data_IF_981986828985
#
_entry.id   IF_981986828985
#
_cell.length_a   1.000
_cell.length_b   1.000
_cell.length_c   1.000
_cell.angle_alpha   90.00
_cell.angle_beta   90.00
_cell.angle_gamma   90.00
#
_symmetry.space_group_name_H-M   'P 1'
#
loop_
_entity.id
_entity.type
_entity.pdbx_description
1 polymer ?
#
# COMPACT_ATOMS: atom_id res chain seq x y z
N UNK A 1 -7.71 15.36 9.29
CA UNK A 1 -6.72 14.25 9.35
C UNK A 1 -5.53 14.95 11.15
N UNK A 2 -6.54 14.89 12.42
CA UNK A 2 -5.30 14.36 13.57
C UNK A 2 -4.44 14.79 13.62
N UNK A 3 -3.59 14.50 14.65
CA UNK A 3 -2.22 14.42 14.60
C UNK A 3 -2.02 12.90 14.82
N UNK A 4 -2.73 12.43 15.33
CA UNK A 4 -2.76 10.64 15.04
C UNK A 4 -3.61 9.96 14.26
N UNK A 5 -3.52 11.07 12.89
CA UNK A 5 -4.31 10.35 11.90
C UNK A 5 -3.02 10.21 10.66
N UNK A 6 -3.39 9.52 9.87
CA UNK A 6 -2.42 9.17 8.49
C UNK A 6 -3.15 8.88 7.39
N UNK A 7 -3.10 9.14 6.27
CA UNK A 7 -3.88 9.28 4.88
C UNK A 7 -2.76 8.16 3.92
N UNK A 8 -3.18 6.81 3.81
CA UNK A 8 -2.60 6.01 3.23
C UNK A 8 -3.15 5.56 1.69
N UNK A 9 -2.05 5.76 0.73
CA UNK A 9 -2.49 5.37 -0.50
C UNK A 9 -2.01 3.72 -0.98
N UNK A 10 -2.27 2.89 -1.89
CA UNK A 10 -1.89 1.41 -1.74
C UNK A 10 -2.08 1.22 -3.09
N UNK A 11 -1.41 0.93 -4.31
CA UNK A 11 -1.27 0.27 -5.65
C UNK A 11 -0.20 -0.45 -5.84
N UNK A 12 -0.58 -1.59 -6.99
CA UNK A 12 0.24 -2.15 -7.64
C UNK A 12 0.74 -1.54 -8.26
N UNK A 13 2.26 -1.87 -8.44
CA UNK A 13 2.98 -0.74 -9.47
C UNK A 13 3.12 -2.22 -10.69
N UNK A 14 3.43 -1.98 -12.15
CA UNK A 14 3.85 -2.54 -13.06
C UNK A 14 4.60 -3.40 -12.75
N UNK A 15 4.25 -4.47 -12.99
CA UNK A 15 5.24 -5.74 -12.79
C UNK A 15 6.83 -5.89 -13.65
N UNK A 16 7.98 -5.92 -12.43
CA UNK A 16 8.96 -5.71 -12.97
C UNK A 16 9.30 -7.12 -13.78
N UNK A 17 10.04 -6.96 -15.10
CA UNK A 17 10.60 -8.22 -15.58
C UNK A 17 11.61 -8.48 -15.43
N UNK A 18 12.16 -9.39 -15.47
CA UNK A 18 13.24 -10.48 -14.94
C UNK A 18 14.45 -10.02 -15.82
N UNK A 19 15.28 -9.25 -15.61
CA UNK A 19 16.51 -8.68 -16.91
C UNK A 19 18.37 -9.50 -16.24
N UNK A 20 18.43 -9.77 -17.09
CA UNK A 20 20.16 -10.26 -16.79
C UNK A 20 20.94 -8.95 -17.63
N UNK A 21 22.01 -8.97 -16.92
CA UNK A 21 23.25 -8.20 -17.26
C UNK A 21 23.81 -7.96 -18.61
N UNK A 22 23.36 -7.67 -20.08
CA UNK A 22 23.88 -7.96 -21.09
C UNK A 22 22.85 -9.51 -22.00
N UNK A 23 21.34 -9.00 -21.46
CA UNK A 23 20.81 -9.98 -21.89
C UNK A 23 20.61 -10.18 -23.37
N UNK A 24 20.52 -11.42 -24.18
CA UNK A 24 20.19 -11.02 -25.27
C UNK A 24 18.71 -10.99 -25.61
N UNK A 25 18.61 -10.26 -26.53
CA UNK A 25 17.20 -10.07 -27.42
C UNK A 25 16.23 -11.11 -27.57
N UNK A 26 16.87 -12.52 -27.83
CA UNK A 26 15.99 -13.55 -28.20
C UNK A 26 15.83 -14.39 -26.59
N UNK A 27 15.91 -13.49 -25.16
CA UNK A 27 15.68 -14.54 -24.09
C UNK A 27 14.81 -12.85 -23.33
N UNK A 28 14.22 -12.33 -23.99
CA UNK A 28 13.47 -11.34 -23.72
C UNK A 28 11.90 -11.69 -23.67
N UNK A 29 11.81 -12.38 -24.50
CA UNK A 29 10.24 -12.86 -25.02
C UNK A 29 9.37 -13.92 -23.87
N UNK A 30 8.33 -13.54 -23.44
CA UNK A 30 7.15 -14.58 -22.64
C UNK A 30 7.91 -14.30 -21.14
N UNK A 31 8.66 -13.45 -21.03
CA UNK A 31 9.24 -13.43 -19.32
C UNK A 31 8.17 -13.26 -18.29
N UNK A 32 7.95 -13.85 -16.97
CA UNK A 32 6.83 -13.60 -16.08
C UNK A 32 7.15 -12.58 -14.65
N UNK A 33 6.72 -11.70 -15.16
CA UNK A 33 7.08 -10.17 -14.26
C UNK A 33 6.54 -10.48 -12.74
N UNK A 34 7.57 -10.06 -11.96
CA UNK A 34 7.76 -9.62 -10.22
C UNK A 34 6.92 -8.75 -10.20
N UNK A 35 6.82 -8.88 -9.03
CA UNK A 35 5.00 -7.63 -8.63
C UNK A 35 5.84 -6.76 -7.42
N UNK A 36 5.33 -5.93 -6.83
CA UNK A 36 5.47 -4.52 -6.42
C UNK A 36 4.15 -3.84 -5.62
N UNK A 37 3.76 -4.43 -4.53
CA UNK A 37 2.91 -3.57 -4.16
C UNK A 37 3.66 -2.19 -3.17
N UNK A 38 2.98 -0.92 -3.17
CA UNK A 38 3.68 0.06 -2.48
C UNK A 38 2.42 0.47 -1.94
N UNK A 39 3.00 1.58 -0.48
CA UNK A 39 1.75 1.62 0.50
C UNK A 39 2.55 2.84 0.57
N UNK A 40 2.03 4.18 0.63
CA UNK A 40 2.78 5.49 0.55
C UNK A 40 1.16 5.81 1.90
N UNK A 41 2.04 6.42 3.06
CA UNK A 41 1.36 7.02 3.95
C UNK A 41 1.92 8.65 4.15
N UNK A 42 0.98 9.86 4.34
CA UNK A 42 1.35 11.24 4.76
C UNK A 42 0.26 11.22 5.88
N UNK A 43 0.75 12.11 6.73
CA UNK A 43 0.52 12.64 8.06
C UNK A 43 0.94 14.14 8.28
N UNK A 44 0.39 14.61 9.24
CA UNK A 44 0.27 15.92 10.07
C UNK A 44 1.55 15.90 11.09
N UNK A 45 2.89 16.98 10.90
CA UNK A 45 3.60 16.73 11.73
C UNK A 45 3.15 17.59 13.24
N UNK A 46 3.71 17.01 14.16
CA UNK A 46 3.18 17.85 15.61
C UNK A 46 3.97 18.77 15.75
N UNK A 47 3.67 19.97 15.85
CA UNK A 47 4.77 21.46 16.17
C UNK A 47 5.40 21.38 17.54
N UNK A 48 5.35 20.64 17.98
CA UNK A 48 6.69 20.16 19.22
C UNK A 48 7.85 19.35 18.81
N UNK A 49 7.77 18.30 17.78
CA UNK A 49 8.69 18.39 17.04
C UNK A 49 9.33 18.99 15.91
N UNK A 50 9.11 20.20 15.26
CA UNK A 50 9.86 20.90 14.61
C UNK A 50 11.02 21.87 15.39
N UNK A 51 9.59 22.14 17.06
CA UNK A 51 10.80 23.28 17.42
C UNK A 51 12.16 22.46 17.83
N UNK A 52 12.51 21.07 17.42
CA UNK A 52 13.86 21.04 18.31
C UNK A 52 15.06 21.40 16.82
N UNK A 53 14.57 21.94 15.78
CA UNK A 53 15.82 21.74 14.84
C UNK A 53 15.32 23.30 14.00
N UNK A 54 14.49 24.37 14.72
CA UNK A 54 14.51 25.66 14.11
C UNK A 54 15.35 26.78 14.97
N UNK A 55 16.26 27.30 14.66
CA UNK A 55 17.33 28.46 15.03
C UNK A 55 16.63 29.54 14.00
N UNK A 56 15.43 29.84 15.17
CA UNK A 56 15.28 31.81 14.48
C UNK A 56 15.12 32.12 13.30
N UNK A 57 14.15 32.07 12.99
CA UNK A 57 13.27 33.40 12.30
C UNK A 57 11.72 32.73 11.62
N UNK A 58 10.66 34.15 12.16
CA UNK A 58 9.62 34.34 11.74
C UNK A 58 8.87 33.37 10.81
N UNK A 59 8.08 32.28 11.31
CA UNK A 59 7.53 31.95 10.27
C UNK A 59 6.10 31.67 10.12
N UNK A 60 4.77 32.35 9.43
CA UNK A 60 3.91 31.31 9.32
C UNK A 60 3.54 29.97 9.45
N UNK A 61 2.52 29.56 10.65
CA UNK A 61 2.96 28.50 10.96
C UNK A 61 2.42 27.73 9.76
N UNK A 62 2.96 27.20 9.22
CA UNK A 62 2.44 26.12 8.09
C UNK A 62 2.54 24.93 8.64
N UNK A 63 1.60 24.16 8.53
CA UNK A 63 1.10 22.82 9.03
C UNK A 63 2.09 22.09 7.86
N UNK A 64 3.36 21.46 8.39
CA UNK A 64 4.43 20.33 7.29
C UNK A 64 3.75 19.06 7.51
N UNK A 65 3.49 18.07 6.51
CA UNK A 65 3.25 17.04 6.57
C UNK A 65 4.52 15.99 5.72
N UNK A 66 4.54 15.11 7.06
CA UNK A 66 5.50 14.09 6.52
C UNK A 66 4.80 13.00 5.69
N UNK A 67 5.72 12.25 5.08
CA UNK A 67 5.41 11.10 4.09
C UNK A 67 6.66 10.16 4.14
N UNK A 68 6.01 8.78 4.08
CA UNK A 68 7.11 7.67 4.28
C UNK A 68 6.25 6.57 2.99
N UNK A 69 6.67 6.08 2.31
CA UNK A 69 6.67 4.97 1.37
C UNK A 69 6.61 3.33 1.66
N UNK A 70 6.54 2.31 1.69
CA UNK A 70 6.66 1.12 2.06
C UNK A 70 6.38 0.31 0.61
N UNK A 71 7.46 -0.70 -0.22
CA UNK A 71 7.49 -1.71 -0.83
C UNK A 71 7.45 -2.92 -0.18
N UNK A 72 6.49 -4.13 -1.11
CA UNK A 72 6.81 -5.60 -0.94
C UNK A 72 7.15 -6.05 -2.26
N UNK A 73 8.47 -6.21 -2.34
CA UNK A 73 8.52 -6.89 -3.37
C UNK A 73 8.52 -8.74 -3.66
N UNK A 74 7.93 -9.17 -4.46
CA UNK A 74 7.41 -10.67 -4.55
C UNK A 74 7.57 -11.21 -5.91
N UNK A 75 8.48 -12.24 -5.62
CA UNK A 75 9.06 -13.02 -7.33
C UNK A 75 7.86 -13.77 -7.94
N UNK A 76 6.43 -14.06 -6.91
CA UNK A 76 5.94 -15.07 -7.94
C UNK A 76 4.28 -14.33 -7.59
N UNK A 77 3.79 -13.30 -7.45
CA UNK A 77 2.42 -12.97 -7.33
C UNK A 77 1.65 -12.84 -8.26
N UNK A 78 0.24 -13.28 -8.27
CA UNK A 78 -0.93 -13.38 -8.77
C UNK A 78 -1.43 -12.24 -8.60
N UNK A 79 -1.65 -10.91 -7.88
CA UNK A 79 -1.67 -10.02 -7.64
C UNK A 79 -3.18 -9.86 -6.84
N UNK A 80 -3.55 -11.69 -6.18
CA UNK A 80 -4.82 -11.51 -6.19
C UNK A 80 -5.35 -10.96 -4.62
N UNK A 81 -6.90 -10.59 -4.63
CA UNK A 81 -7.02 -9.88 -3.64
C UNK A 81 -6.84 -10.65 -2.13
N UNK A 82 -6.00 -11.66 -1.80
CA UNK A 82 -5.72 -12.34 -1.02
C UNK A 82 -3.69 -11.78 -0.55
N UNK A 83 -3.56 -12.14 -1.89
CA UNK A 83 -1.94 -11.24 -1.88
C UNK A 83 -1.71 -9.78 -1.57
N UNK A 84 -3.05 -9.12 -2.25
CA UNK A 84 -3.43 -7.59 -1.46
C UNK A 84 -3.51 -7.26 -0.41
N UNK A 85 -4.19 -8.01 0.56
CA UNK A 85 -4.64 -8.28 1.76
C UNK A 85 -3.28 -8.15 2.36
N UNK A 86 -2.64 -9.63 2.13
CA UNK A 86 -1.39 -10.00 2.92
C UNK A 86 -0.02 -9.19 2.89
N UNK A 87 0.18 -8.59 1.84
CA UNK A 87 1.33 -7.62 1.67
C UNK A 87 1.04 -6.04 1.79
N UNK A 88 -0.60 -6.13 1.70
CA UNK A 88 -0.91 -4.63 2.33
C UNK A 88 -1.33 -4.53 4.28
N UNK A 89 -1.31 -5.35 5.11
CA UNK A 89 -0.64 -6.36 6.38
C UNK A 89 0.57 -5.96 6.65
N UNK A 90 1.72 -6.45 5.62
CA UNK A 90 3.09 -6.21 6.01
C UNK A 90 3.36 -4.92 6.17
N UNK A 91 2.65 -4.12 4.90
CA UNK A 91 2.97 -2.68 5.20
C UNK A 91 2.83 -1.89 5.90
N UNK A 92 1.25 -2.46 6.82
CA UNK A 92 0.81 -1.48 7.27
C UNK A 92 1.21 -1.79 9.20
N UNK A 93 1.68 -3.12 9.40
CA UNK A 93 2.57 -3.50 10.51
C UNK A 93 4.01 -2.79 10.58
N UNK A 94 4.33 -2.35 9.17
CA UNK A 94 5.60 -1.74 9.42
C UNK A 94 5.04 -0.38 9.49
N UNK A 95 4.81 0.78 8.65
CA UNK A 95 4.45 1.75 9.09
C UNK A 95 3.87 1.80 10.62
N UNK A 96 3.08 1.19 11.15
CA UNK A 96 2.88 1.29 12.94
C UNK A 96 3.99 0.96 13.70
N UNK A 97 4.91 0.16 13.75
CA UNK A 97 5.66 0.11 14.26
C UNK A 97 7.04 1.36 14.17
N UNK A 98 7.19 1.97 13.09
CA UNK A 98 7.85 3.52 12.76
C UNK A 98 7.19 4.60 13.40
N UNK A 99 5.97 4.16 13.39
CA UNK A 99 5.21 5.45 13.68
C UNK A 99 4.16 4.84 14.31
N UNK A 100 4.23 4.96 15.76
CA UNK A 100 3.45 4.37 16.83
C UNK A 100 2.25 5.26 17.66
N UNK A 101 2.66 6.72 17.83
CA UNK A 101 2.23 7.94 17.40
C UNK A 101 0.79 7.56 16.60
N UNK A 102 0.98 7.14 15.66
CA UNK A 102 -0.57 6.96 14.52
C UNK A 102 -1.43 6.24 14.98
N UNK A 103 -3.02 6.25 15.46
CA UNK A 103 -3.31 5.65 16.09
C UNK A 103 -4.50 5.02 14.51
N UNK A 104 -5.02 6.00 13.58
CA UNK A 104 -6.11 6.27 13.20
C UNK A 104 -5.51 5.89 11.37
N UNK A 105 -6.27 5.55 10.83
CA UNK A 105 -5.90 5.64 8.83
C UNK A 105 -7.59 5.65 8.39
N UNK A 106 -6.94 6.75 7.15
CA UNK A 106 -7.96 6.66 6.39
C UNK A 106 -6.98 5.96 4.98
N UNK A 107 -7.77 5.04 3.99
CA UNK A 107 -7.02 4.07 3.64
C UNK A 107 -7.72 4.82 1.80
N UNK A 108 -6.98 4.66 0.87
CA UNK A 108 -7.61 4.77 -0.30
C UNK A 108 -6.42 3.68 -1.38
N UNK A 109 -7.12 3.33 -2.61
CA UNK A 109 -6.71 2.77 -3.53
C UNK A 109 -7.53 2.89 -4.58
N UNK A 110 -6.69 2.42 -5.89
CA UNK A 110 -7.56 2.19 -6.64
C UNK A 110 -8.91 1.64 -6.84
N UNK A 111 -9.47 1.46 -7.95
CA UNK A 111 -10.93 0.77 -7.87
C UNK A 111 -10.73 -0.86 -8.68
N UNK A 112 -9.68 -1.34 -8.60
CA UNK A 112 -9.05 -2.64 -9.61
C UNK A 112 -9.74 -3.72 -8.77
N UNK A 113 -10.14 -4.92 -9.22
CA UNK A 113 -10.82 -6.40 -8.62
C UNK A 113 -9.69 -6.56 -7.23
N UNK A 114 -9.06 -6.55 -7.57
CA UNK A 114 -7.74 -7.10 -5.93
C UNK A 114 -8.15 -5.87 -5.16
N UNK A 115 -8.23 -5.10 -5.06
CA UNK A 115 -8.79 -3.94 -4.00
C UNK A 115 -10.10 -4.34 -4.24
N UNK A 116 -10.99 -4.21 -4.66
CA UNK A 116 -12.58 -3.59 -4.80
C UNK A 116 -13.61 -5.41 -4.42
N UNK A 117 -12.82 -6.21 -4.00
CA UNK A 117 -13.69 -7.18 -3.92
C UNK A 117 -14.51 -7.16 -1.94
N UNK A 118 -15.64 -8.14 -2.34
CA UNK A 118 -16.55 -7.99 -1.61
C UNK A 118 -15.98 -8.59 0.13
N UNK A 119 -15.27 -8.69 0.36
CA UNK A 119 -14.14 -9.13 1.85
C UNK A 119 -13.38 -8.18 1.88
N UNK A 120 -12.66 -7.38 0.73
CA UNK A 120 -11.96 -6.30 1.52
C UNK A 120 -11.97 -5.30 2.54
N UNK A 121 -13.20 -4.94 2.02
CA UNK A 121 -13.46 -3.44 3.05
C UNK A 121 -13.57 -4.32 5.19
N UNK A 122 -13.95 -5.81 4.92
CA UNK A 122 -14.11 -6.11 5.99
C UNK A 122 -12.53 -7.14 6.60
N UNK A 123 -11.98 -7.26 5.59
CA UNK A 123 -10.44 -7.85 6.04
C UNK A 123 -9.69 -6.76 6.18
N UNK A 124 -9.78 -5.54 6.03
CA UNK A 124 -8.39 -4.49 6.02
C UNK A 124 -8.82 -3.82 7.53
N UNK A 125 -10.39 -4.18 7.88
CA UNK A 125 -10.93 -3.48 8.90
C UNK A 125 -10.09 -4.40 10.39
N UNK A 126 -10.04 -5.75 9.97
CA UNK A 126 -9.35 -6.76 10.89
C UNK A 126 -7.45 -7.06 10.68
N UNK A 127 -7.43 -6.47 9.86
CA UNK A 127 -5.92 -6.24 9.27
C UNK A 127 -5.99 -4.96 10.71
N UNK A 128 -6.68 -3.49 10.43
CA UNK A 128 -5.96 -2.62 11.11
C UNK A 128 -6.24 -3.28 12.89
N UNK A 129 -7.36 -3.76 13.32
CA UNK A 129 -7.91 -3.72 14.47
C UNK A 129 -6.60 -4.93 15.01
N UNK A 130 -6.16 -5.82 14.19
CA UNK A 130 -4.91 -6.78 14.55
C UNK A 130 -3.85 -5.83 15.07
N UNK A 131 -3.68 -4.88 14.09
CA UNK A 131 -2.27 -4.15 14.26
C UNK A 131 -2.73 -2.76 15.32
N UNK A 132 -3.83 -3.01 16.07
CA UNK A 132 -4.12 -1.83 16.77
C UNK A 132 -4.39 -0.65 16.34
N UNK A 133 -4.83 -0.51 15.11
CA UNK A 133 -4.91 0.56 14.42
C UNK A 133 -6.48 0.77 14.06
N UNK A 134 -7.47 2.24 14.36
CA UNK A 134 -8.35 2.06 13.66
C UNK A 134 -8.47 2.54 11.82
N UNK A 135 -9.29 1.68 11.45
CA UNK A 135 -9.51 2.29 10.03
C UNK A 135 -10.73 3.09 10.40
N UNK A 136 -10.70 4.51 9.11
CA UNK A 136 -11.63 5.44 9.68
C UNK A 136 -12.49 5.76 8.40
N UNK A 137 -11.63 5.20 7.05
CA UNK A 137 -12.24 5.65 6.02
C UNK A 137 -11.52 4.49 4.87
N UNK A 138 -12.43 3.85 3.80
CA UNK A 138 -12.01 3.48 2.54
C UNK A 138 -12.29 3.99 1.74
N UNK A 139 -11.16 5.16 0.90
CA UNK A 139 -11.68 5.42 0.05
C UNK A 139 -11.36 4.76 -1.92
N UNK A 140 -12.14 4.88 -3.14
CA UNK A 140 -11.75 4.59 -4.18
C UNK A 140 -11.86 5.53 -4.86
N UNK A 141 -10.44 5.16 -6.13
CA UNK A 141 -10.10 6.36 -6.97
C UNK A 141 -11.00 6.01 -8.39
N UNK A 142 -11.13 7.47 -8.96
CA UNK A 142 -12.28 7.29 -9.53
C UNK A 142 -11.32 6.87 -11.19
N UNK A 143 -12.05 5.74 -11.82
CA UNK A 143 -11.32 5.76 -13.30
C UNK A 143 -10.48 7.08 -14.17
N UNK A 144 -9.91 6.85 -14.35
CA UNK A 144 -8.80 7.75 -15.10
C UNK A 144 -8.55 9.09 -14.28
N UNK A 145 -8.65 8.91 -13.03
CA UNK A 145 -8.69 10.18 -12.16
C UNK A 145 -7.13 10.61 -11.25
N UNK A 146 -5.74 10.82 -12.02
CA UNK A 146 -4.77 11.14 -11.55
C UNK A 146 -3.84 10.11 -11.02
N UNK A 147 -2.97 9.92 -11.75
CA UNK A 147 -1.61 9.49 -11.14
C UNK A 147 -1.03 9.68 -9.76
N UNK A 148 -0.89 8.55 -8.76
CA UNK A 148 -0.79 9.19 -7.45
C UNK A 148 1.16 9.06 -7.12
N UNK A 149 1.17 9.26 -5.69
CA UNK A 149 2.55 8.98 -4.92
C UNK A 149 2.89 7.79 -5.29
N UNK A 150 2.26 6.67 -5.33
CA UNK A 150 2.67 5.16 -5.66
C UNK A 150 3.27 5.13 -6.43
N UNK A 151 2.45 5.64 -7.38
CA UNK A 151 3.00 5.98 -9.43
C UNK A 151 4.46 6.70 -9.54
N UNK A 152 4.40 7.72 -8.51
CA UNK A 152 5.94 8.73 -8.36
C UNK A 152 6.76 7.76 -8.34
N UNK A 153 6.60 6.62 -6.76
CA UNK A 153 7.91 5.85 -6.33
C UNK A 153 8.12 4.98 -7.10
N UNK A 154 6.88 4.14 -7.71
CA UNK A 154 7.26 2.93 -9.02
C UNK A 154 7.81 3.56 -10.13
N UNK A 155 7.64 4.86 -10.64
CA UNK A 155 8.63 5.42 -11.52
C UNK A 155 10.25 5.81 -11.23
N UNK A 156 10.39 6.32 -9.75
CA UNK A 156 11.89 6.33 -9.37
C UNK A 156 12.61 4.93 -9.12
N UNK A 157 11.23 3.71 -8.43
CA UNK A 157 11.63 2.83 -7.76
C UNK A 157 12.69 1.57 -9.67
N UNK A 158 12.01 2.01 -10.61
CA UNK A 158 11.93 1.38 -11.82
C UNK A 158 13.39 1.83 -12.64
N UNK A 159 13.54 3.63 -12.68
CA UNK A 159 15.07 4.43 -12.68
C UNK A 159 16.52 3.77 -11.98
N UNK A 160 16.09 2.96 -10.54
CA UNK A 160 17.01 2.34 -9.58
C UNK A 160 17.68 1.35 -10.02
N UNK A 161 16.17 0.52 -10.55
CA UNK A 161 16.68 -0.80 -10.94
C UNK A 161 17.32 -1.09 -12.30
N UNK A 162 17.37 0.18 -13.50
CA UNK A 162 18.17 0.22 -14.24
C UNK A 162 18.98 0.64 -14.16
N UNK A 163 19.45 1.95 -13.23
CA UNK A 163 20.86 1.73 -12.76
C UNK A 163 21.80 1.08 -12.23
N UNK A 164 21.19 -0.42 -11.76
CA UNK A 164 21.88 -0.97 -10.50
C UNK A 164 22.10 -1.90 -11.90
N UNK A 165 21.30 -2.32 -12.94
CA UNK A 165 21.32 -3.68 -13.59
C UNK A 165 22.79 -2.96 -14.60
N UNK A 166 22.66 -1.39 -15.16
CA UNK A 166 23.65 -1.04 -15.86
C UNK A 166 24.97 -1.24 -15.18
N UNK A 167 24.99 -1.24 -13.63
CA UNK A 167 26.38 -1.65 -13.19
C UNK A 167 26.76 -3.45 -13.05
N UNK A 168 26.27 -4.21 -14.36
CA UNK A 168 26.91 -5.36 -14.15
C UNK A 168 25.55 -6.46 -13.05
N UNK A 169 25.09 -5.61 -12.79
CA UNK A 169 24.06 -7.21 -11.71
C UNK A 169 22.49 -7.48 -12.46
N UNK A 170 22.19 -8.75 -12.21
CA UNK A 170 20.73 -9.01 -13.04
C UNK A 170 19.53 -8.86 -11.61
N UNK A 171 18.83 -8.59 -12.10
CA UNK A 171 17.37 -8.79 -11.58
C UNK A 171 16.36 -9.41 -12.25
N UNK A 172 16.23 -10.52 -11.07
CA UNK A 172 15.86 -12.28 -11.20
C UNK A 172 14.81 -11.92 -9.98
N UNK A 173 15.27 -11.76 -9.03
CA UNK A 173 14.03 -12.17 -7.86
C UNK A 173 13.89 -10.88 -7.37
N UNK A 174 12.79 -11.17 -5.88
CA UNK A 174 12.43 -9.92 -5.01
C UNK A 174 13.14 -9.49 -4.36
N UNK A 175 14.57 -10.51 -4.08
CA UNK A 175 15.70 -10.32 -3.16
C UNK A 175 16.39 -9.02 -4.07
N UNK A 176 17.20 -9.11 -5.56
CA UNK A 176 17.35 -8.74 -6.61
C UNK A 176 17.01 -7.01 -6.31
N UNK A 177 15.56 -7.47 -6.84
CA UNK A 177 14.27 -5.80 -6.85
C UNK A 177 14.96 -4.83 -5.14
N UNK A 178 15.07 -5.63 -4.44
CA UNK A 178 15.16 -4.60 -2.94
C UNK A 178 16.76 -4.09 -2.99
N UNK A 179 17.79 -4.91 -3.44
CA UNK A 179 19.23 -4.77 -3.41
C UNK A 179 19.12 -3.20 -4.80
N UNK A 180 18.29 -3.77 -5.47
CA UNK A 180 18.31 -2.83 -6.74
C UNK A 180 17.66 -1.30 -6.61
N UNK A 181 16.93 -1.47 -5.50
CA UNK A 181 16.25 -0.11 -4.86
C UNK A 181 16.97 0.40 -4.06
N UNK A 182 17.42 -0.04 -2.96
CA UNK A 182 18.28 0.15 -1.70
C UNK A 182 19.45 0.27 -2.22
N UNK A 183 20.25 0.53 -4.03
CA UNK A 183 21.25 0.73 -4.05
C UNK A 183 21.54 2.22 -4.71
N UNK A 184 22.52 2.71 -4.09
CA UNK A 184 23.27 4.09 -4.30
C UNK A 184 22.61 5.60 -3.56
N UNK A 185 22.12 4.89 -2.12
CA UNK A 185 21.27 5.71 -0.97
C UNK A 185 19.73 5.35 -1.17
N UNK A 186 19.64 4.37 -2.08
CA UNK A 186 18.04 4.22 -2.10
C UNK A 186 16.97 5.26 -2.85
N UNK A 187 16.10 5.44 -2.22
CA UNK A 187 14.55 5.68 -2.68
C UNK A 187 14.52 6.66 -0.94
N UNK A 188 14.25 7.75 -1.48
CA UNK A 188 14.11 8.72 -0.39
C UNK A 188 12.73 8.30 0.36
N UNK A 189 13.18 8.44 1.64
CA UNK A 189 11.88 8.07 2.57
C UNK A 189 11.00 6.83 1.81
N UNK A 190 11.58 5.94 1.58
CA UNK A 190 10.94 4.60 0.96
C UNK A 190 11.81 3.42 1.73
N UNK A 191 11.08 2.26 2.25
CA UNK A 191 11.28 0.98 2.70
C UNK A 191 10.99 0.05 2.19
N UNK A 192 11.85 -0.94 1.64
CA UNK A 192 11.85 -2.53 0.38
C UNK A 192 11.60 -3.26 1.71
N UNK A 193 10.97 -4.18 1.87
CA UNK A 193 10.91 -5.90 2.27
C UNK A 193 10.67 -6.92 1.09
N UNK A 194 11.25 -7.97 0.77
CA UNK A 194 10.88 -9.27 0.23
C UNK A 194 9.92 -9.52 1.05
N UNK A 195 8.86 -10.68 0.24
CA UNK A 195 8.09 -11.39 1.29
C UNK A 195 7.74 -12.67 -0.01
N UNK A 196 7.53 -13.65 0.39
CA UNK A 196 7.61 -14.62 0.12
C UNK A 196 5.87 -15.33 0.14
N UNK A 197 5.15 -15.63 -0.39
CA UNK A 197 3.85 -16.39 -0.83
C UNK A 197 4.37 -17.70 0.22
N UNK A 198 3.52 -18.02 1.13
CA UNK A 198 3.62 -19.67 1.73
C UNK A 198 2.46 -20.30 1.02
N UNK A 199 3.02 -21.09 0.16
CA UNK A 199 1.63 -22.03 0.01
C UNK A 199 0.74 -22.52 0.57
N UNK A 200 -0.53 -23.37 0.44
CA UNK A 200 -1.23 -23.91 1.45
C UNK A 200 -1.48 -23.07 2.75
N UNK A 201 -1.00 -21.73 2.80
CA UNK A 201 -0.84 -20.97 4.03
C UNK A 201 -3.00 -19.30 3.37
N UNK A 202 -3.31 -19.05 4.17
CA UNK A 202 -3.89 -17.95 3.71
C UNK A 202 -5.15 -18.21 3.30
N UNK A 203 -6.52 -17.78 3.93
CA UNK A 203 -7.31 -17.66 3.43
C UNK A 203 -8.71 -16.81 4.02
N UNK A 204 -9.55 -16.65 2.63
CA UNK A 204 -10.19 -15.35 2.96
C UNK A 204 -11.55 -15.51 2.76
N UNK A 205 -12.65 -15.72 3.68
CA UNK A 205 -13.95 -16.08 3.31
C UNK A 205 -14.26 -15.18 2.71
N UNK A 206 -15.28 -15.72 1.49
CA UNK A 206 -16.51 -15.23 0.42
C UNK A 206 -17.27 -14.25 1.56
N UNK A 207 -17.38 -13.18 1.50
CA UNK A 207 -18.56 -12.16 1.67
C UNK A 207 -18.97 -11.77 0.50
N UNK A 208 -20.49 -10.71 1.04
CA UNK A 208 -21.25 -10.41 0.38
C UNK A 208 -21.35 -9.43 0.63
N UNK A 209 -20.79 -8.01 0.33
CA UNK A 209 -21.14 -7.03 0.39
C UNK A 209 -21.76 -6.39 -0.56
N UNK A 210 -23.01 -6.26 -0.64
CA UNK A 210 -23.63 -6.18 -2.02
C UNK A 210 -23.37 -4.87 -2.61
N UNK A 211 -23.63 -5.49 -3.96
CA UNK A 211 -23.05 -4.33 -5.16
C UNK A 211 -21.72 -3.26 -4.63
N UNK A 212 -20.63 -3.99 -4.60
CA UNK A 212 -19.09 -3.56 -4.32
C UNK A 212 -18.40 -2.89 -5.08
N UNK A 213 -18.69 -3.01 -6.43
CA UNK A 213 -18.29 -2.85 -7.68
C UNK A 213 -18.67 -1.44 -7.96
N UNK A 214 -20.08 -0.97 -7.19
CA UNK A 214 -20.93 0.41 -6.80
C UNK A 214 -20.26 1.43 -6.09
N UNK A 215 -19.28 0.51 -4.99
CA UNK A 215 -18.81 1.46 -4.07
C UNK A 215 -17.97 2.17 -4.29
N UNK A 216 -17.69 3.81 -3.52
CA UNK A 216 -16.97 4.60 -4.01
C UNK A 216 -16.10 4.73 -2.30
N UNK A 217 -16.52 5.01 -1.76
CA UNK A 217 -16.12 5.30 -0.36
C UNK A 217 -16.92 4.81 1.05
N UNK A 218 -16.26 4.28 1.88
CA UNK A 218 -16.36 3.76 3.17
C UNK A 218 -16.23 4.21 4.51
N UNK A 219 -16.82 4.37 4.84
CA UNK A 219 -16.57 4.63 6.55
C UNK A 219 -17.02 3.90 7.56
N UNK A 220 -16.07 3.57 8.39
CA UNK A 220 -16.19 2.14 10.13
C UNK A 220 -16.51 3.40 10.61
N UNK A 221 -17.24 1.89 11.33
CA UNK A 221 -17.86 2.85 12.70
C UNK A 221 -17.93 1.01 13.93
N UNK A 222 -17.93 1.60 14.84
CA UNK A 222 -18.05 -0.24 15.53
C UNK A 222 -18.69 -1.17 15.61
N UNK A 223 -20.27 -0.71 15.06
CA UNK A 223 -21.13 -1.81 14.79
C UNK A 223 -21.40 -2.08 12.78
N UNK A 224 -21.50 -0.97 12.38
CA UNK A 224 -21.16 -1.33 10.87
C UNK A 224 -20.44 -0.77 10.37
N UNK A 225 -20.15 -0.80 8.68
CA UNK A 225 -19.52 -0.01 7.78
C UNK A 225 -20.61 1.20 6.94
N UNK A 226 -20.36 2.51 6.71
CA UNK A 226 -21.42 3.20 6.20
C UNK A 226 -20.87 3.19 4.58
N UNK A 227 -21.77 2.89 3.87
CA UNK A 227 -20.87 2.99 2.29
C UNK A 227 -21.67 4.06 1.11
N UNK A 228 -20.97 4.69 0.22
CA UNK A 228 -21.80 5.78 -0.64
C UNK A 228 -21.00 5.51 -1.66
N UNK A 229 -22.06 5.40 -2.95
CA UNK A 229 -22.38 5.26 -4.25
C UNK A 229 -21.32 6.58 -4.51
N UNK A 230 -20.88 7.74 -4.22
CA UNK A 230 -21.00 8.77 -4.67
C UNK A 230 -20.10 9.71 -3.65
N UNK A 231 -18.43 9.20 -3.28
CA UNK A 231 -17.63 10.03 -2.64
C UNK A 231 -18.40 10.54 -1.49
N UNK A 232 -19.07 10.06 -0.12
CA UNK A 232 -19.28 10.70 0.62
C UNK A 232 -20.63 11.56 0.60
N UNK A 233 -21.34 11.14 -0.72
CA UNK A 233 -22.39 12.53 -0.66
C UNK A 233 -23.12 11.31 -0.40
N UNK A 234 -24.52 12.19 0.15
CA UNK A 234 -25.78 11.91 0.59
C UNK A 234 -25.83 11.03 1.98
N UNK A 235 -27.05 10.11 2.10
CA UNK A 235 -27.38 9.29 3.61
C UNK A 235 -26.26 8.42 3.50
N UNK A 236 -25.86 7.41 2.92
CA UNK A 236 -25.45 6.12 2.30
C UNK A 236 -26.23 5.25 2.64
N UNK A 237 -25.27 4.00 3.12
CA UNK A 237 -26.31 2.59 3.53
C UNK A 237 -25.31 1.97 4.44
N UNK A 238 -26.16 1.71 5.56
CA UNK A 238 -25.18 0.89 6.60
C UNK A 238 -25.04 -0.72 5.94
N UNK A 239 -24.53 -1.10 6.37
CA UNK A 239 -24.20 -2.56 5.66
C UNK A 239 -23.46 -2.74 7.12
N UNK A 240 -24.69 -3.98 8.70
CA UNK A 240 -23.32 -4.68 9.46
C UNK A 240 -22.52 -5.50 8.99
N UNK A 241 -21.29 -5.70 9.92
CA UNK A 241 -20.21 -6.42 10.05
C UNK A 241 -20.60 -7.88 9.57
N UNK A 242 -20.01 -8.42 8.60
CA UNK A 242 -20.32 -10.23 8.69
C UNK A 242 -18.93 -10.91 9.42
N UNK A 243 -19.25 -11.36 10.15
CA UNK A 243 -17.78 -12.32 10.81
C UNK A 243 -16.94 -12.77 9.61
N UNK A 244 -15.88 -12.69 8.78
CA UNK A 244 -15.15 -13.26 8.15
C UNK A 244 -14.03 -13.97 9.05
N UNK A 245 -14.05 -15.18 8.28
CA UNK A 245 -12.42 -15.72 8.81
C UNK A 245 -11.48 -15.32 7.39
N UNK A 246 -10.36 -14.59 7.98
CA UNK A 246 -9.10 -14.21 7.00
C UNK A 246 -7.79 -14.69 8.20
N UNK A 247 -6.82 -14.79 6.88
CA UNK A 247 -5.57 -15.04 7.30
C UNK A 247 -4.91 -14.77 6.10
N UNK A 248 -3.38 -14.11 6.14
CA UNK A 248 -2.66 -13.70 5.33
C UNK A 248 -1.58 -14.95 4.93
N UNK A 249 -1.29 -14.95 3.36
CA UNK A 249 -0.86 -15.93 3.16
C UNK A 249 0.86 -15.33 2.58
N UNK A 250 1.60 -14.38 3.48
CA UNK A 250 2.73 -13.99 3.17
C UNK A 250 3.57 -13.69 4.25
N UNK A 251 5.29 -14.09 3.94
CA UNK A 251 5.90 -13.80 5.43
C UNK A 251 7.07 -12.98 4.21
N UNK A 252 8.04 -12.38 5.23
CA UNK A 252 9.16 -11.57 5.07
C UNK A 252 10.00 -12.34 5.38
#
# INVERSE_FOLDING_TARGET
>A
MDDDEAFCTFDWGQKILPQEHREAQSAYFGKKGMSVLVGSFVWKDSAQRLASTATTTTSLSSRTYSTESYIVAITNAAQTELDTLSAGEIITKQFKIDYPHIKKLHKRTDNAGNFSSHATPEAEKLICERLGIKLLTRDYSEVQKGKDICDRICGISKARLRSWEATGNDLLNAIDIKEGMEYAGGIKNTKIAVAEIVSDQGHLSKTNVPNVSTIRSIRYSPDNMKVFKASSIGAGIAIPYKKIDFETNMRI
#
